data_IF_948480324734
#
_entry.id   IF_948480324734
#
_cell.length_a   1.000
_cell.length_b   1.000
_cell.length_c   1.000
_cell.angle_alpha   90.00
_cell.angle_beta   90.00
_cell.angle_gamma   90.00
#
_symmetry.space_group_name_H-M   'P 1'
#
loop_
_entity.id
_entity.type
_entity.pdbx_description
1 polymer ?
#
# COMPACT_ATOMS: atom_id res chain seq x y z
N UNK A 1 6.11 -6.13 -11.11
CA UNK A 1 6.08 -5.78 -9.95
C UNK A 1 5.55 -6.99 -9.10
N UNK A 2 6.08 -7.91 -7.99
CA UNK A 2 5.33 -8.30 -7.17
C UNK A 2 4.91 -7.08 -5.94
N UNK A 3 3.60 -7.25 -5.64
CA UNK A 3 3.10 -6.38 -4.45
C UNK A 3 2.01 -7.09 -3.78
N UNK A 4 2.13 -7.07 -2.39
CA UNK A 4 1.62 -7.78 -1.40
C UNK A 4 1.24 -6.77 -0.28
N UNK A 5 -0.38 -7.08 -0.01
CA UNK A 5 -0.95 -6.19 1.44
C UNK A 5 -1.23 -7.79 1.88
N UNK A 6 -0.56 -7.17 3.56
CA UNK A 6 -0.81 -8.93 4.32
C UNK A 6 -2.20 -7.89 5.21
N UNK A 7 -3.17 -8.42 6.01
CA UNK A 7 -3.71 -8.39 7.16
C UNK A 7 -3.68 -8.91 8.04
N UNK A 8 -3.53 -8.56 9.61
CA UNK A 8 -3.14 -9.66 10.64
C UNK A 8 -4.44 -9.18 11.42
N UNK A 9 -4.99 -10.03 11.68
CA UNK A 9 -6.68 -9.64 12.25
C UNK A 9 -6.65 -10.63 14.13
N UNK A 10 -6.40 -9.44 14.76
CA UNK A 10 -6.53 -9.89 16.39
C UNK A 10 -8.32 -10.36 16.90
N UNK A 11 -9.22 -11.04 16.51
CA UNK A 11 -10.87 -11.06 16.74
C UNK A 11 -11.36 -10.74 17.80
N UNK A 12 -10.02 -10.83 18.91
CA UNK A 12 -10.33 -10.39 20.19
C UNK A 12 -10.40 -9.34 21.24
N UNK A 13 -9.26 -8.02 20.17
CA UNK A 13 -9.10 -6.80 20.47
C UNK A 13 -9.95 -6.10 19.54
N UNK A 14 -11.02 -5.25 19.88
CA UNK A 14 -11.57 -4.23 19.40
C UNK A 14 -10.85 -3.21 19.10
N UNK A 15 -9.97 -2.72 19.72
CA UNK A 15 -9.17 -1.58 19.69
C UNK A 15 -7.99 -1.53 18.99
N UNK A 16 -7.61 -3.04 18.66
CA UNK A 16 -6.43 -3.69 17.59
C UNK A 16 -7.10 -4.33 16.59
N UNK A 17 -8.49 -4.34 16.20
CA UNK A 17 -8.96 -5.19 15.79
C UNK A 17 -8.12 -5.78 14.12
N UNK A 18 -6.89 -4.74 13.58
CA UNK A 18 -6.86 -5.03 12.21
C UNK A 18 -5.45 -4.51 12.04
N UNK A 19 -4.58 -4.63 11.48
CA UNK A 19 -3.70 -3.75 11.08
C UNK A 19 -3.00 -4.48 9.66
N UNK A 20 -2.25 -3.89 8.84
CA UNK A 20 -1.70 -3.98 7.61
C UNK A 20 -0.58 -3.19 7.21
N UNK A 21 0.27 -3.99 6.19
CA UNK A 21 1.47 -3.72 5.58
C UNK A 21 1.66 -4.08 4.27
N UNK A 22 2.64 -3.32 3.57
CA UNK A 22 2.43 -3.16 1.95
C UNK A 22 3.74 -3.32 2.12
N UNK A 23 4.33 -4.56 0.88
CA UNK A 23 5.46 -4.64 0.32
C UNK A 23 5.56 -4.71 -1.10
N UNK A 24 6.61 -4.33 -1.18
CA UNK A 24 6.87 -4.49 -2.95
C UNK A 24 8.65 -4.92 -3.35
N UNK A 25 8.77 -6.00 -3.87
CA UNK A 25 9.87 -5.90 -4.23
C UNK A 25 10.16 -7.08 -5.39
N UNK A 26 11.21 -7.24 -6.54
CA UNK A 26 11.39 -7.90 -7.91
C UNK A 26 11.57 -9.76 -7.03
N UNK A 27 11.78 -10.08 -6.03
CA UNK A 27 11.36 -11.16 -5.87
C UNK A 27 10.35 -11.23 -4.65
N UNK A 28 9.21 -11.84 -5.25
CA UNK A 28 8.05 -12.20 -4.24
C UNK A 28 8.35 -12.80 -2.93
N UNK A 29 9.23 -13.24 -2.38
CA UNK A 29 9.00 -13.60 -1.16
C UNK A 29 9.50 -12.76 -0.45
N UNK A 30 10.43 -11.51 -0.76
CA UNK A 30 11.02 -10.58 0.06
C UNK A 30 9.60 -9.45 0.00
N UNK A 31 8.72 -9.17 -1.05
CA UNK A 31 8.11 -8.46 -1.21
C UNK A 31 7.01 -9.23 -0.30
N UNK A 32 6.73 -10.49 0.29
CA UNK A 32 5.40 -10.90 1.30
C UNK A 32 6.02 -10.68 2.51
N UNK A 33 7.46 -10.82 2.75
CA UNK A 33 8.02 -10.88 4.26
C UNK A 33 7.99 -9.22 4.27
N UNK A 34 8.12 -8.74 3.58
CA UNK A 34 8.13 -7.27 3.50
C UNK A 34 6.27 -6.43 4.01
N UNK A 35 5.73 -7.13 3.32
CA UNK A 35 4.23 -6.95 3.94
C UNK A 35 3.72 -7.52 5.33
N UNK A 36 4.59 -8.57 5.41
CA UNK A 36 4.54 -8.73 6.71
C UNK A 36 4.86 -8.20 7.90
N UNK A 37 6.42 -8.01 8.06
CA UNK A 37 7.12 -6.78 9.01
C UNK A 37 6.63 -6.20 9.00
N UNK A 38 5.92 -5.04 8.19
CA UNK A 38 5.69 -3.41 7.93
C UNK A 38 4.09 -3.76 8.89
N UNK A 39 2.94 -5.12 8.65
CA UNK A 39 2.10 -4.87 9.54
C UNK A 39 1.97 -5.63 10.83
N UNK A 40 3.24 -6.40 11.28
CA UNK A 40 3.59 -6.34 12.55
C UNK A 40 4.32 -5.19 13.17
N UNK A 41 5.11 -4.13 12.72
CA UNK A 41 5.71 -3.13 12.66
C UNK A 41 4.47 -1.89 13.15
N UNK A 42 3.58 -1.65 12.45
CA UNK A 42 2.26 -1.28 13.37
C UNK A 42 1.49 -1.77 14.47
N UNK A 43 1.78 -2.87 14.47
CA UNK A 43 1.34 -3.67 16.02
C UNK A 43 2.31 -2.89 16.80
N UNK A 44 3.65 -2.70 16.97
CA UNK A 44 4.74 -2.58 17.95
C UNK A 44 4.55 -1.20 18.35
N UNK A 45 4.04 -0.20 17.82
CA UNK A 45 3.78 1.16 17.11
C UNK A 45 2.91 1.69 18.33
N UNK A 46 2.43 0.54 19.23
CA UNK A 46 0.95 0.69 20.06
C UNK A 46 1.50 0.80 21.22
N UNK A 47 2.97 0.16 21.40
CA UNK A 47 3.27 -0.19 22.65
C UNK A 47 4.62 0.74 23.16
N UNK A 48 5.41 1.33 22.24
CA UNK A 48 6.43 2.32 22.23
C UNK A 48 6.64 3.37 22.75
N UNK A 49 5.58 4.34 22.65
CA UNK A 49 5.37 5.43 23.19
C UNK A 49 4.32 6.63 22.72
N UNK A 50 3.67 6.96 23.26
CA UNK A 50 3.49 8.50 23.56
C UNK A 50 2.11 9.00 22.77
N UNK A 51 1.12 8.40 22.85
CA UNK A 51 -0.31 9.35 23.26
C UNK A 51 -1.00 8.42 24.23
N UNK A 52 -1.50 8.64 25.70
CA UNK A 52 -2.27 8.10 26.19
C UNK A 52 -3.64 8.58 25.44
N UNK A 53 -3.78 8.07 24.62
CA UNK A 53 -5.51 8.01 24.20
C UNK A 53 -6.51 8.11 25.55
N UNK A 54 -6.90 9.34 26.19
CA UNK A 54 -7.81 9.38 27.11
C UNK A 54 -8.70 8.45 26.97
N UNK A 55 -8.64 7.26 27.27
CA UNK A 55 -9.92 6.02 27.42
C UNK A 55 -11.27 6.63 27.61
N UNK A 56 -11.67 8.38 28.20
CA UNK A 56 -12.60 8.52 27.97
C UNK A 56 -12.69 9.51 26.95
N UNK A 57 -12.10 9.72 25.96
CA UNK A 57 -12.35 10.14 24.92
C UNK A 57 -12.81 9.10 23.62
N UNK A 58 -12.85 7.59 23.70
CA UNK A 58 -13.41 6.87 23.05
C UNK A 58 -14.53 6.15 24.03
N UNK A 59 -15.34 7.14 23.63
CA UNK A 59 -17.03 6.82 24.14
C UNK A 59 -18.19 6.32 22.39
N UNK A 60 -18.81 5.28 23.03
CA UNK A 60 -19.52 4.58 22.02
C UNK A 60 -20.19 5.86 20.62
N UNK A 61 -20.55 7.33 21.23
CA UNK A 61 -20.71 8.27 20.33
C UNK A 61 -19.82 8.53 19.45
N UNK A 62 -18.46 8.87 19.92
CA UNK A 62 -17.11 9.34 18.75
C UNK A 62 -16.59 8.18 18.68
N UNK A 63 -16.87 6.90 18.70
CA UNK A 63 -17.05 5.84 17.94
C UNK A 63 -17.88 6.08 17.02
N UNK A 64 -19.06 6.24 17.27
CA UNK A 64 -19.96 5.66 16.04
C UNK A 64 -19.79 7.24 15.05
N UNK A 65 -19.99 8.75 15.27
CA UNK A 65 -19.14 9.21 14.94
C UNK A 65 -17.97 9.35 14.03
N UNK A 66 -17.24 8.45 14.27
CA UNK A 66 -15.66 8.90 13.72
C UNK A 66 -15.55 8.03 12.53
N UNK A 67 -15.45 8.60 12.07
CA UNK A 67 -14.91 8.61 10.59
C UNK A 67 -14.25 6.88 10.22
N UNK A 68 -13.63 7.06 10.86
CA UNK A 68 -11.92 6.33 10.86
C UNK A 68 -12.29 5.28 11.52
N UNK A 69 -13.57 4.75 12.02
CA UNK A 69 -13.70 3.39 13.14
C UNK A 69 -14.31 2.43 12.37
N UNK A 70 -13.85 1.13 12.81
CA UNK A 70 -14.01 -0.03 12.23
C UNK A 70 -15.71 -0.27 11.46
N UNK A 71 -16.58 0.23 12.23
CA UNK A 71 -18.15 0.20 11.77
C UNK A 71 -17.88 0.75 10.20
N UNK A 72 -17.23 1.98 10.10
CA UNK A 72 -16.93 2.79 8.64
C UNK A 72 -16.27 2.18 7.91
N UNK A 73 -15.28 1.54 8.27
CA UNK A 73 -14.58 0.06 7.47
C UNK A 73 -14.93 -1.36 7.38
N UNK A 74 -15.95 -1.48 7.43
CA UNK A 74 -17.50 -2.77 7.36
C UNK A 74 -17.27 -3.16 6.09
N UNK A 75 -16.75 -1.85 4.94
CA UNK A 75 -16.72 -2.74 3.64
C UNK A 75 -15.59 -3.14 3.51
N UNK A 76 -14.27 -2.68 3.90
CA UNK A 76 -13.10 -2.83 3.71
C UNK A 76 -12.72 -4.28 4.57
N UNK A 77 -13.21 -4.12 6.03
CA UNK A 77 -13.22 -5.99 6.65
C UNK A 77 -14.13 -6.99 5.82
N UNK A 78 -15.33 -6.67 5.20
CA UNK A 78 -16.05 -7.67 4.81
C UNK A 78 -15.32 -8.16 3.29
N UNK A 79 -14.54 -7.11 2.80
CA UNK A 79 -13.71 -7.36 1.14
C UNK A 79 -12.68 -8.02 1.51
N UNK A 80 -11.86 -7.19 2.28
CA UNK A 80 -10.52 -7.81 3.06
C UNK A 80 -10.29 -8.64 3.50
N UNK A 81 -11.23 -9.07 4.43
CA UNK A 81 -10.23 -9.78 5.94
C UNK A 81 -11.26 -10.82 6.10
N UNK A 82 -12.92 -10.54 5.62
CA UNK A 82 -14.02 -11.58 5.91
C UNK A 82 -14.94 -12.19 4.67
N UNK A 83 -14.12 -11.70 3.37
CA UNK A 83 -14.05 -12.01 2.41
C UNK A 83 -14.08 -13.40 1.65
N UNK A 84 -14.42 -14.15 1.76
CA UNK A 84 -14.41 -15.75 1.32
C UNK A 84 -13.85 -15.39 -0.12
N UNK A 85 -12.20 -15.41 -0.65
CA UNK A 85 -12.23 -15.86 -1.75
C UNK A 85 -11.60 -17.52 -1.73
N UNK A 86 -12.19 -18.13 -2.32
CA UNK A 86 -11.55 -19.57 -2.99
C UNK A 86 -10.30 -19.73 -3.88
N UNK A 87 -9.99 -18.29 -4.32
CA UNK A 87 -8.80 -18.26 -4.74
C UNK A 87 -7.71 -18.46 -4.01
N UNK A 88 -7.06 -19.25 -3.99
CA UNK A 88 -5.53 -18.80 -3.48
C UNK A 88 -4.68 -18.12 -4.22
N UNK A 89 -4.20 -17.35 -4.35
CA UNK A 89 -3.44 -16.53 -5.01
C UNK A 89 -1.32 -17.23 -4.68
N UNK A 90 -0.70 -18.12 -5.61
CA UNK A 90 0.36 -18.33 -5.81
C UNK A 90 1.22 -17.37 -5.50
N UNK A 91 2.09 -17.73 -5.26
CA UNK A 91 3.55 -16.65 -4.53
C UNK A 91 4.20 -16.93 -6.32
N UNK A 92 3.91 -14.98 -6.88
CA UNK A 92 4.45 -15.19 -8.02
C UNK A 92 5.72 -15.64 -8.60
N UNK A 93 6.22 -16.07 -9.42
CA UNK A 93 7.66 -16.03 -10.16
C UNK A 93 8.22 -14.65 -10.05
N UNK A 94 9.94 -14.52 -9.82
CA UNK A 94 10.29 -13.01 -9.82
C UNK A 94 10.71 -12.86 -10.88
N UNK A 95 10.16 -11.52 -10.94
CA UNK A 95 9.96 -10.65 -12.25
C UNK A 95 11.61 -9.83 -13.17
N UNK A 96 12.63 -10.22 -12.83
CA UNK A 96 13.31 -9.97 -12.76
C UNK A 96 14.77 -10.55 -12.52
N UNK A 97 15.24 -11.35 -13.34
CA UNK A 97 16.56 -12.29 -12.91
C UNK A 97 17.51 -11.56 -13.44
N UNK A 98 18.55 -11.07 -12.05
CA UNK A 98 19.95 -10.87 -12.84
C UNK A 98 20.94 -10.64 -11.36
N UNK A 99 22.19 -10.64 -12.16
CA UNK A 99 23.20 -11.19 -11.32
C UNK A 99 23.87 -10.02 -10.50
N UNK A 100 23.17 -9.06 -10.54
CA UNK A 100 23.62 -7.57 -10.10
C UNK A 100 22.30 -6.58 -9.27
N UNK A 101 22.87 -5.81 -8.12
CA UNK A 101 21.72 -4.74 -7.82
C UNK A 101 21.89 -3.94 -8.91
N UNK A 102 22.63 -3.50 -9.42
CA UNK A 102 22.85 -2.90 -10.46
C UNK A 102 21.92 -2.75 -11.37
N UNK A 103 22.16 -3.92 -11.94
CA UNK A 103 20.89 -4.46 -12.95
C UNK A 103 19.56 -4.32 -12.69
N UNK A 104 19.59 -4.86 -11.49
CA UNK A 104 17.68 -4.99 -10.78
C UNK A 104 17.22 -3.65 -10.95
N UNK A 105 18.33 -2.31 -10.75
CA UNK A 105 17.23 -1.26 -10.45
C UNK A 105 17.68 -1.03 -12.14
N UNK A 106 17.61 -0.77 -13.05
CA UNK A 106 18.47 -0.17 -14.16
C UNK A 106 17.41 -1.07 -14.78
N UNK A 107 16.33 -1.95 -14.56
CA UNK A 107 15.44 -2.88 -15.62
C UNK A 107 14.56 -2.99 -14.57
N UNK A 108 14.20 -2.58 -13.29
CA UNK A 108 13.40 -1.71 -12.71
C UNK A 108 12.64 -0.68 -13.18
N UNK A 109 13.88 0.31 -13.25
CA UNK A 109 14.00 1.89 -13.90
C UNK A 109 12.99 1.67 -15.14
N UNK A 110 13.58 0.43 -16.39
CA UNK A 110 13.23 0.45 -17.37
C UNK A 110 11.99 -0.19 -17.21
N UNK A 111 11.14 -0.83 -16.56
CA UNK A 111 9.74 -1.64 -16.74
C UNK A 111 9.17 -0.05 -15.92
N UNK A 112 9.58 0.38 -15.13
CA UNK A 112 8.75 1.39 -14.87
C UNK A 112 8.47 2.48 -15.76
N UNK A 113 9.41 3.00 -16.09
CA UNK A 113 9.07 4.39 -17.44
C UNK A 113 8.29 3.57 -18.06
N UNK A 114 8.28 2.90 -18.96
CA UNK A 114 7.43 2.02 -19.88
C UNK A 114 6.26 1.78 -19.40
N UNK A 115 5.70 1.21 -18.53
CA UNK A 115 4.75 1.32 -17.63
C UNK A 115 3.64 2.68 -17.57
N UNK A 116 4.56 3.61 -17.23
CA UNK A 116 3.93 5.04 -17.39
C UNK A 116 3.63 5.85 -18.10
N UNK A 117 4.62 5.42 -19.08
CA UNK A 117 5.43 6.44 -20.49
C UNK A 117 5.72 7.28 -19.65
N UNK A 118 6.90 7.16 -18.61
CA UNK A 118 7.40 8.11 -18.15
C UNK A 118 9.13 8.13 -17.87
N UNK A 119 9.48 8.80 -16.90
CA UNK A 119 11.20 8.53 -16.84
C UNK A 119 11.33 8.66 -15.20
N UNK A 120 12.57 7.77 -14.85
CA UNK A 120 13.20 7.51 -13.28
C UNK A 120 14.07 8.31 -13.27
N UNK A 121 14.09 9.60 -12.65
CA UNK A 121 15.13 9.98 -12.02
C UNK A 121 15.41 9.74 -10.86
N UNK A 122 16.61 10.25 -10.60
CA UNK A 122 17.07 10.51 -8.85
C UNK A 122 18.14 11.17 -8.35
N UNK A 123 17.97 11.75 -7.40
CA UNK A 123 18.47 12.95 -6.65
C UNK A 123 19.25 12.45 -5.92
N UNK A 124 20.99 12.85 -5.54
CA UNK A 124 21.55 12.79 -4.65
C UNK A 124 21.56 13.15 -3.64
N UNK A 125 21.10 12.46 -2.23
CA UNK A 125 20.75 14.08 -0.82
C UNK A 125 21.72 13.52 0.03
N UNK A 126 22.73 12.64 -0.04
CA UNK A 126 23.71 12.65 0.28
C UNK A 126 24.66 13.45 1.24
N UNK A 127 24.63 14.15 2.61
CA UNK A 127 25.30 14.66 3.18
C UNK A 127 26.78 15.02 3.34
N UNK A 128 27.59 15.70 3.47
CA UNK A 128 29.15 15.71 3.51
C UNK A 128 29.46 15.18 5.14
N UNK A 129 30.24 14.61 5.26
CA UNK A 129 30.02 13.25 6.46
C UNK A 129 28.87 12.07 6.56
N UNK A 130 28.27 12.08 6.05
CA UNK A 130 27.58 10.80 6.03
C UNK A 130 27.85 9.90 5.14
N UNK A 131 28.51 8.83 5.95
CA UNK A 131 28.53 7.59 4.76
C UNK A 131 27.65 6.94 4.60
N UNK A 132 26.51 6.89 4.77
CA UNK A 132 25.24 6.52 4.36
C UNK A 132 24.75 6.91 2.79
N UNK A 133 24.35 6.48 2.10
CA UNK A 133 23.68 7.04 0.50
C UNK A 133 22.26 7.26 0.82
N UNK A 134 21.88 8.61 0.83
CA UNK A 134 20.54 8.91 0.81
C UNK A 134 19.89 9.10 -0.58
N UNK A 135 19.43 8.48 -1.65
CA UNK A 135 18.52 8.42 -2.51
C UNK A 135 17.00 9.66 -2.38
N UNK A 136 17.08 10.54 -3.82
CA UNK A 136 15.38 10.43 -4.06
C UNK A 136 14.85 10.44 -5.35
N UNK A 137 14.60 8.90 -5.20
CA UNK A 137 13.26 8.45 -6.77
C UNK A 137 12.55 9.23 -6.84
N UNK A 138 12.67 9.99 -8.28
CA UNK A 138 11.01 10.98 -8.88
C UNK A 138 10.73 9.74 -9.98
N UNK A 139 9.47 9.46 -10.39
CA UNK A 139 8.92 8.59 -11.52
C UNK A 139 8.06 9.49 -11.86
N UNK A 140 7.94 10.52 -13.03
CA UNK A 140 7.43 11.02 -13.92
C UNK A 140 6.51 10.27 -14.95
N UNK A 141 5.38 10.86 -15.34
CA UNK A 141 4.38 9.58 -16.22
C UNK A 141 3.10 10.07 -15.67
N UNK A 142 2.11 8.87 -16.24
CA UNK A 142 1.11 8.19 -15.81
C UNK A 142 0.92 7.13 -14.30
N UNK A 143 1.81 7.65 -13.52
CA UNK A 143 1.83 7.55 -12.02
C UNK A 143 0.92 7.79 -10.91
N UNK A 144 0.49 7.36 -10.38
CA UNK A 144 -0.08 7.72 -8.88
C UNK A 144 0.34 7.98 -8.01
N UNK A 145 0.22 9.32 -7.19
CA UNK A 145 0.58 10.38 -6.38
C UNK A 145 0.06 10.17 -5.12
N UNK A 146 0.47 9.05 -4.20
CA UNK A 146 -0.37 8.28 -3.03
C UNK A 146 -0.43 9.32 -1.92
N UNK A 147 0.53 10.74 -2.05
CA UNK A 147 0.28 11.39 -0.85
C UNK A 147 -0.79 12.52 -1.23
N UNK A 148 -1.49 12.56 -2.17
CA UNK A 148 -2.49 13.77 -2.70
C UNK A 148 -3.45 13.52 -3.75
N UNK A 149 -3.94 11.82 -2.87
CA UNK A 149 -4.32 11.14 -4.13
C UNK A 149 -5.86 12.31 -5.15
N UNK A 150 -6.75 12.73 -4.05
CA UNK A 150 -7.55 13.41 -4.72
C UNK A 150 -7.23 14.51 -6.10
N UNK A 151 -5.76 14.85 -5.61
CA UNK A 151 -5.54 16.06 -6.43
C UNK A 151 -4.70 15.55 -7.77
N UNK A 152 -4.22 14.88 -7.67
CA UNK A 152 -3.07 14.00 -8.56
C UNK A 152 -3.52 13.00 -8.97
N UNK A 153 -5.29 12.46 -9.30
CA UNK A 153 -5.37 11.15 -9.48
C UNK A 153 -4.36 10.84 -11.30
N UNK A 154 -4.00 9.77 -11.08
CA UNK A 154 -3.65 9.40 -12.42
C UNK A 154 -4.71 8.66 -13.47
N UNK A 155 -4.88 8.80 -14.54
CA UNK A 155 -6.02 7.52 -15.50
C UNK A 155 -5.91 6.12 -15.41
N UNK A 156 -4.33 6.02 -15.22
CA UNK A 156 -4.21 4.51 -14.83
C UNK A 156 -4.98 3.99 -13.82
N UNK A 157 -5.39 4.53 -12.91
CA UNK A 157 -6.28 4.34 -11.71
C UNK A 157 -7.81 4.03 -12.39
N UNK A 158 -8.23 4.46 -13.02
CA UNK A 158 -9.51 4.08 -13.73
C UNK A 158 -9.55 2.62 -14.83
N UNK A 159 -8.68 2.66 -15.42
CA UNK A 159 -8.43 1.81 -15.96
C UNK A 159 -7.92 0.53 -15.88
N UNK A 160 -6.73 0.59 -14.56
CA UNK A 160 -6.64 -0.60 -13.84
C UNK A 160 -7.54 -1.94 -14.18
N UNK A 161 -8.77 -1.69 -13.18
CA UNK A 161 -9.57 -3.03 -13.37
C UNK A 161 -10.16 -3.41 -14.36
N UNK A 162 -10.40 -2.53 -15.65
CA UNK A 162 -10.62 -3.07 -16.86
C UNK A 162 -9.34 -3.62 -17.96
N UNK A 163 -8.15 -3.28 -17.77
CA UNK A 163 -6.84 -3.52 -18.24
C UNK A 163 -6.59 -4.62 -17.49
N UNK A 164 -6.74 -5.07 -16.43
CA UNK A 164 -6.10 -6.29 -15.71
C UNK A 164 -7.41 -7.22 -15.65
N UNK A 165 -8.61 -7.33 -16.00
CA UNK A 165 -9.79 -8.35 -15.85
C UNK A 165 -10.49 -8.18 -14.83
N UNK A 166 -10.50 -7.88 -13.92
CA UNK A 166 -10.96 -7.22 -12.79
C UNK A 166 -12.50 -6.67 -12.77
N UNK A 167 -12.73 -6.20 -14.19
CA UNK A 167 -14.09 -5.47 -14.40
C UNK A 167 -14.27 -5.59 -15.58
N UNK A 168 -14.87 -4.85 -16.25
CA UNK A 168 -16.00 -5.22 -17.87
C UNK A 168 -15.75 -3.24 -18.21
N UNK A 169 -16.04 -2.50 -16.72
CA UNK A 169 -16.17 -1.03 -16.81
C UNK A 169 -14.85 -0.28 -16.48
N UNK A 170 -14.27 0.78 -16.81
CA UNK A 170 -14.20 1.63 -16.39
C UNK A 170 -14.50 2.27 -14.68
N UNK A 171 -13.61 2.35 -13.56
CA UNK A 171 -14.01 3.00 -12.33
C UNK A 171 -14.18 4.40 -12.53
N UNK A 172 -14.93 4.91 -11.81
CA UNK A 172 -15.33 5.85 -11.70
C UNK A 172 -14.84 7.06 -10.64
N UNK A 173 -14.39 8.10 -10.58
CA UNK A 173 -13.88 9.03 -9.27
C UNK A 173 -14.99 9.07 -8.35
N UNK A 174 -15.73 8.54 -8.18
CA UNK A 174 -17.17 8.57 -7.61
C UNK A 174 -16.82 7.21 -6.54
N UNK A 175 -16.56 6.13 -7.26
CA UNK A 175 -16.32 4.66 -6.63
C UNK A 175 -14.87 4.80 -5.71
N UNK A 176 -13.79 5.44 -6.77
CA UNK A 176 -12.57 5.46 -5.93
C UNK A 176 -12.79 6.52 -4.47
N UNK A 177 -12.94 7.57 -5.19
CA UNK A 177 -12.84 8.68 -3.68
C UNK A 177 -14.10 8.88 -2.99
N UNK A 178 -15.60 9.46 -3.93
CA UNK A 178 -16.97 9.38 -3.13
C UNK A 178 -17.62 8.41 -2.15
N UNK A 179 -16.64 7.06 -2.58
CA UNK A 179 -17.26 6.13 -2.28
C UNK A 179 -17.52 5.27 -0.73
N UNK A 180 -18.26 4.19 -0.29
CA UNK A 180 -17.94 3.83 1.01
C UNK A 180 -16.77 3.75 1.33
N UNK A 181 -15.71 4.10 0.25
CA UNK A 181 -14.27 3.83 1.25
C UNK A 181 -13.66 5.31 1.81
N UNK A 182 -12.96 4.91 2.69
CA UNK A 182 -12.74 6.18 3.66
C UNK A 182 -10.86 5.92 2.84
N UNK A 183 -10.16 6.78 2.69
CA UNK A 183 -9.05 7.18 2.05
C UNK A 183 -7.93 7.10 3.38
#
# INVERSE_FOLDING_TARGET
MPVYRTWIVNPNDYSRYAYTGLGCHVIPEIALERSITEAVQVDDWSTTGGINFDAGMMNLEVLSESLINIYNQHFLVNKDILGTTDRRTSILDSVIEADSTLQVLLDTAKKVSEAVNGHVYYVDLTKLGLETKVVRTIVTGDFQNMNIPLLSVSPRLFEFGKKFGYTDKLTTYEELFMGKYQH
#
